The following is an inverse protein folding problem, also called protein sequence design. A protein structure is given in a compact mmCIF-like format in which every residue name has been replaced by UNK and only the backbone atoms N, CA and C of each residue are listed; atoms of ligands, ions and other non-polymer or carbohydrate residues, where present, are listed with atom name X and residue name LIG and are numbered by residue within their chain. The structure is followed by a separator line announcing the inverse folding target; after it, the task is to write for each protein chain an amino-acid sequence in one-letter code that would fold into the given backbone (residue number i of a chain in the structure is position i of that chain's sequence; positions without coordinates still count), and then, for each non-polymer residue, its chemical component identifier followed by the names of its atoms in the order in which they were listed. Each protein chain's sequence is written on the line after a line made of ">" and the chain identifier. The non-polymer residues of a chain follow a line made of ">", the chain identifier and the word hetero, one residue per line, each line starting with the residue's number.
data_IF_018128184017
#
_entry.id   IF_018128184017
#
_cell.length_a   1.000
_cell.length_b   1.000
_cell.length_c   1.000
_cell.angle_alpha   90.00
_cell.angle_beta   90.00
_cell.angle_gamma   90.00
#
_symmetry.space_group_name_H-M   'P 1'
#
loop_
_entity.id
_entity.type
_entity.pdbx_description
1 polymer ?
#
# COMPACT_ATOMS: atom_id res chain seq x y z
N UNK A 1 -8.78 28.81 -7.04
CA UNK A 1 -7.88 27.41 -6.99
C UNK A 1 -8.16 26.90 -5.37
N UNK A 2 -8.43 25.31 -5.86
CA UNK A 2 -8.50 24.36 -4.70
C UNK A 2 -6.71 24.28 -4.15
N UNK A 3 -6.89 24.20 -3.17
CA UNK A 3 -5.40 24.05 -2.65
C UNK A 3 -5.21 23.03 -2.11
N UNK A 4 -5.09 21.22 -2.20
CA UNK A 4 -4.64 20.30 -1.91
C UNK A 4 -3.00 20.20 -0.77
N UNK A 5 -3.49 19.32 0.02
CA UNK A 5 -1.46 18.66 0.44
C UNK A 5 -1.62 17.34 0.25
N UNK A 6 0.13 17.39 -0.31
CA UNK A 6 0.24 16.07 -0.38
C UNK A 6 1.43 15.68 0.39
N UNK A 7 0.44 14.17 1.40
CA UNK A 7 0.99 14.23 3.03
C UNK A 7 2.37 13.06 2.63
N UNK A 8 3.40 13.38 3.43
CA UNK A 8 4.46 12.50 3.41
C UNK A 8 5.04 12.23 4.82
N UNK A 9 5.53 11.05 5.27
CA UNK A 9 6.72 11.14 6.45
C UNK A 9 7.40 11.66 5.73
N UNK A 10 8.93 11.93 6.68
CA UNK A 10 10.39 12.47 6.09
C UNK A 10 10.70 10.90 5.40
N UNK A 11 11.44 10.53 6.20
CA UNK A 11 11.59 8.88 5.87
C UNK A 11 11.21 8.56 4.06
N UNK A 12 9.63 8.71 3.87
CA UNK A 12 9.60 8.42 2.49
C UNK A 12 9.59 9.10 1.66
N UNK A 13 9.13 10.93 1.97
CA UNK A 13 9.48 12.15 1.14
C UNK A 13 10.97 11.97 1.01
N UNK A 14 11.82 11.82 1.84
CA UNK A 14 13.26 11.98 1.30
C UNK A 14 13.74 11.03 0.01
N UNK A 15 12.97 9.73 0.00
CA UNK A 15 12.65 9.01 -1.27
C UNK A 15 12.21 8.97 -2.18
N UNK A 16 11.35 10.33 -1.91
CA UNK A 16 10.12 10.72 -3.48
C UNK A 16 10.28 11.76 -3.46
N UNK A 17 11.54 12.64 -3.53
CA UNK A 17 11.27 14.59 -3.82
C UNK A 17 10.57 14.19 -5.20
N UNK A 18 11.57 13.88 -6.51
CA UNK A 18 11.12 13.58 -7.51
C UNK A 18 9.65 13.68 -7.76
N UNK A 19 9.33 12.29 -7.52
CA UNK A 19 7.54 12.10 -7.33
C UNK A 19 6.30 13.39 -6.77
N UNK A 20 6.72 13.79 -5.51
CA UNK A 20 6.37 14.92 -5.26
C UNK A 20 6.67 15.99 -5.53
N UNK A 21 7.60 16.50 -6.38
CA UNK A 21 7.41 18.14 -7.22
C UNK A 21 6.86 17.47 -8.43
N UNK A 22 6.82 16.20 -9.14
CA UNK A 22 6.23 16.19 -10.37
C UNK A 22 4.81 15.96 -10.12
N UNK A 23 4.34 15.34 -9.21
CA UNK A 23 2.72 15.35 -8.63
C UNK A 23 2.59 16.63 -8.51
N UNK A 24 3.09 17.77 -7.62
CA UNK A 24 2.83 19.37 -7.70
C UNK A 24 2.70 20.22 -8.80
N UNK A 25 3.95 19.97 -9.80
CA UNK A 25 3.53 20.63 -11.06
C UNK A 25 2.65 19.93 -12.31
N UNK A 26 2.34 18.88 -12.36
CA UNK A 26 1.04 18.00 -12.81
C UNK A 26 -0.07 18.39 -12.39
N UNK A 27 -0.12 18.43 -10.66
CA UNK A 27 -1.55 19.44 -10.20
C UNK A 27 -1.89 20.88 -10.80
N UNK A 28 -0.20 21.70 -10.77
CA UNK A 28 -0.64 23.05 -11.41
C UNK A 28 -1.34 23.53 -12.80
N UNK A 29 -0.66 22.23 -13.76
CA UNK A 29 -1.49 22.22 -15.07
C UNK A 29 -3.01 21.81 -15.09
N UNK A 30 -3.36 21.46 -14.20
CA UNK A 30 -4.67 21.20 -14.04
C UNK A 30 -5.79 22.29 -13.22
N UNK A 31 -4.89 23.11 -12.68
CA UNK A 31 -5.78 23.92 -11.69
C UNK A 31 -5.89 23.72 -10.26
N UNK A 32 -4.72 22.90 -9.91
CA UNK A 32 -5.04 22.17 -8.18
C UNK A 32 -3.39 23.03 -7.87
N UNK A 33 -3.83 23.47 -7.08
CA UNK A 33 -2.47 24.06 -5.78
C UNK A 33 -2.37 22.50 -5.07
N UNK A 34 -1.55 21.76 -5.18
CA UNK A 34 -0.79 21.03 -4.22
C UNK A 34 0.45 21.76 -3.16
N UNK A 35 0.28 21.31 -2.40
CA UNK A 35 1.47 21.46 -1.48
C UNK A 35 1.97 20.30 -0.72
N UNK A 36 3.43 19.89 -0.75
CA UNK A 36 4.05 18.91 -0.13
C UNK A 36 3.93 19.04 1.25
N UNK A 37 3.47 18.19 2.30
CA UNK A 37 3.18 18.51 3.52
C UNK A 37 4.09 17.49 4.25
N UNK A 38 4.75 17.55 5.27
CA UNK A 38 5.53 16.43 5.84
C UNK A 38 4.65 16.58 7.55
N UNK A 39 4.44 15.14 7.95
CA UNK A 39 3.51 14.96 9.17
C UNK A 39 4.01 15.70 10.47
N UNK A 40 5.12 15.83 10.14
CA UNK A 40 6.10 16.74 11.43
C UNK A 40 5.79 17.68 11.39
N UNK A 41 5.32 18.66 10.44
CA UNK A 41 4.65 19.74 10.20
C UNK A 41 3.24 19.98 11.26
N UNK A 42 2.59 18.39 11.70
CA UNK A 42 1.26 18.84 11.67
C UNK A 42 1.16 18.47 13.51
N UNK A 43 0.56 19.50 14.02
CA UNK A 43 0.30 19.09 15.42
C UNK A 43 -1.37 19.21 15.37
N UNK A 44 -2.33 17.73 16.30
CA UNK A 44 -3.33 17.78 16.17
C UNK A 44 -4.07 17.14 17.45
N UNK A 45 -4.75 16.77 17.57
CA UNK A 45 -5.45 16.58 18.55
C UNK A 45 -7.03 16.97 19.00
N UNK A 46 -7.80 16.85 20.25
CA UNK A 46 -9.39 16.73 20.44
C UNK A 46 -9.06 17.98 21.37
N UNK A 47 -9.96 19.30 21.67
CA UNK A 47 -10.21 20.35 22.72
C UNK A 47 -11.00 19.73 23.75
N UNK A 48 -11.06 20.26 25.00
CA UNK A 48 -11.84 20.16 26.36
C UNK A 48 -13.38 19.59 25.98
N UNK A 49 -13.78 20.51 24.71
CA UNK A 49 -15.16 20.53 24.70
C UNK A 49 -15.50 19.56 23.74
N UNK A 50 -14.78 18.83 23.17
CA UNK A 50 -14.77 17.19 22.26
C UNK A 50 -14.28 17.53 20.98
N UNK A 51 -13.82 18.90 20.14
CA UNK A 51 -14.16 19.51 18.93
C UNK A 51 -12.39 19.01 18.53
N UNK A 52 -12.33 18.48 17.07
CA UNK A 52 -10.47 18.03 16.79
C UNK A 52 -10.25 19.00 16.37
N UNK A 53 -9.07 19.48 16.36
CA UNK A 53 -8.41 20.40 15.65
C UNK A 53 -6.98 20.13 15.20
N UNK A 54 -6.42 20.86 13.97
CA UNK A 54 -5.19 20.54 13.25
C UNK A 54 -4.21 21.68 12.98
N UNK A 55 -3.44 21.91 13.13
CA UNK A 55 -2.12 22.78 12.85
C UNK A 55 -1.07 22.50 12.36
N UNK A 56 -1.06 23.24 11.11
CA UNK A 56 0.53 23.29 9.99
C UNK A 56 1.73 24.36 10.49
N UNK A 57 2.67 23.71 11.15
CA UNK A 57 3.54 25.07 11.84
C UNK A 57 2.68 26.30 12.76
N UNK A 58 2.27 25.34 13.58
CA UNK A 58 1.69 26.34 14.56
C UNK A 58 0.49 27.38 14.12
N UNK A 59 -0.06 27.39 13.04
CA UNK A 59 -1.25 27.65 13.17
C UNK A 59 -2.42 26.87 12.25
N UNK A 60 -3.23 27.30 12.73
CA UNK A 60 -4.80 26.29 12.16
C UNK A 60 -5.14 26.31 10.82
N UNK A 61 -5.06 25.53 10.26
CA UNK A 61 -5.06 25.67 8.70
C UNK A 61 -5.43 23.93 7.76
N UNK A 62 -6.11 23.98 7.48
CA UNK A 62 -6.82 23.28 6.43
C UNK A 62 -6.91 23.43 4.75
N UNK A 63 -6.34 22.49 4.45
CA UNK A 63 -6.73 22.07 3.09
C UNK A 63 -7.57 22.05 2.27
N UNK A 64 -8.19 21.95 0.96
CA UNK A 64 -9.88 21.54 0.55
C UNK A 64 -9.51 20.19 0.04
N UNK A 65 -8.53 19.27 0.33
CA UNK A 65 -8.35 18.21 -0.30
C UNK A 65 -7.15 17.18 0.59
N UNK A 66 -6.84 15.97 0.82
CA UNK A 66 -5.52 15.83 0.87
C UNK A 66 -5.38 14.32 -0.14
N UNK A 67 -3.82 14.07 -0.21
CA UNK A 67 -3.11 12.84 -0.98
C UNK A 67 -2.41 12.34 -0.15
N UNK A 68 -2.77 10.88 0.57
CA UNK A 68 -2.13 10.51 1.55
C UNK A 68 -1.00 9.23 1.20
N UNK A 69 0.15 10.11 1.25
CA UNK A 69 1.27 9.04 0.91
C UNK A 69 2.20 8.58 2.06
N UNK A 70 1.67 8.75 3.07
CA UNK A 70 2.09 8.09 4.34
C UNK A 70 0.93 7.19 5.11
N UNK A 71 1.68 6.07 6.34
CA UNK A 71 0.90 5.44 6.28
C UNK A 71 0.28 5.57 7.88
N UNK A 72 0.42 6.49 8.51
CA UNK A 72 -0.66 6.71 9.84
C UNK A 72 -1.98 7.46 9.25
N UNK A 73 -2.83 6.20 9.68
CA UNK A 73 -4.42 6.33 9.67
C UNK A 73 -5.13 7.44 10.27
N UNK A 74 -4.09 7.57 11.91
CA UNK A 74 -4.66 8.51 12.18
C UNK A 74 -4.79 10.07 11.98
N UNK A 75 -3.71 10.60 10.69
CA UNK A 75 -3.33 11.47 10.64
C UNK A 75 -4.82 12.19 9.37
N UNK A 76 -4.58 10.96 8.83
CA UNK A 76 -5.92 11.02 7.66
C UNK A 76 -7.28 11.12 8.13
N UNK A 77 -7.55 10.26 9.43
CA UNK A 77 -8.39 10.55 10.07
C UNK A 77 -8.61 11.64 10.68
N UNK A 78 -8.03 12.42 11.60
CA UNK A 78 -8.02 13.65 11.93
C UNK A 78 -8.54 14.91 11.01
N UNK A 79 -7.81 14.36 9.70
CA UNK A 79 -8.30 15.24 8.60
C UNK A 79 -9.66 15.19 8.04
N UNK A 80 -10.06 14.04 8.35
CA UNK A 80 -11.65 13.42 7.95
C UNK A 80 -12.38 14.13 8.87
N UNK A 81 -12.35 13.95 10.02
CA UNK A 81 -12.89 14.07 10.84
C UNK A 81 -13.13 16.11 10.90
N UNK A 82 -12.48 16.46 10.37
CA UNK A 82 -12.53 18.16 10.27
C UNK A 82 -13.17 18.69 9.25
N UNK A 83 -13.73 17.73 8.11
CA UNK A 83 -14.21 17.40 7.01
C UNK A 83 -13.50 17.71 5.86
N UNK A 84 -12.43 17.58 5.93
CA UNK A 84 -11.02 17.33 4.55
C UNK A 84 -11.36 16.27 4.00
N UNK A 85 -11.63 15.93 3.11
CA UNK A 85 -11.62 14.63 1.56
C UNK A 85 -9.91 14.41 1.77
N UNK A 86 -9.54 12.84 1.91
CA UNK A 86 -8.51 12.25 1.94
C UNK A 86 -8.37 10.92 1.49
N UNK A 87 -7.30 11.02 0.12
CA UNK A 87 -7.35 9.73 -0.90
C UNK A 87 -5.48 9.51 -0.86
N UNK A 88 -5.81 8.22 -1.17
CA UNK A 88 -6.81 7.26 0.03
C UNK A 88 -6.95 7.59 1.48
N UNK A 89 -8.82 7.08 1.55
CA UNK A 89 -9.11 7.63 3.04
C UNK A 89 -8.39 6.69 4.47
N UNK A 90 -8.35 7.07 5.48
CA UNK A 90 -8.01 6.96 6.82
C UNK A 90 -8.45 5.08 6.59
N UNK A 91 -8.89 4.58 6.47
CA UNK A 91 -10.04 3.26 6.73
C UNK A 91 -8.93 2.47 5.50
N UNK A 92 -8.61 3.22 4.12
CA UNK A 92 -7.92 2.43 3.43
C UNK A 92 -6.61 2.29 4.25
N UNK A 93 -5.99 3.03 4.72
CA UNK A 93 -4.57 2.77 4.84
C UNK A 93 -4.71 2.25 6.34
N UNK A 94 -5.78 2.21 7.05
CA UNK A 94 -5.73 0.83 8.63
C UNK A 94 -5.67 -0.16 7.32
N UNK A 95 -6.76 -0.50 6.88
CA UNK A 95 -6.21 -2.10 6.17
C UNK A 95 -5.06 -2.30 5.35
N UNK A 96 -4.58 -1.55 4.79
CA UNK A 96 -3.64 -2.00 3.89
C UNK A 96 -2.20 -1.70 4.74
N UNK A 97 -2.08 -1.11 5.67
CA UNK A 97 -0.98 -0.99 6.47
C UNK A 97 -0.03 -2.12 7.48
N UNK A 98 -1.14 -3.03 7.76
CA UNK A 98 -0.94 -4.08 8.46
C UNK A 98 -1.44 -5.66 7.53
N UNK A 99 -0.51 -6.08 7.07
CA UNK A 99 -0.85 -7.25 6.28
C UNK A 99 -2.09 -8.30 7.33
N UNK A 100 -1.80 -8.67 8.53
CA UNK A 100 -2.99 -9.25 9.21
C UNK A 100 -4.59 -8.31 8.69
N UNK A 101 -4.59 -7.46 9.08
CA UNK A 101 -5.53 -6.87 8.74
C UNK A 101 -6.19 -6.69 7.35
N UNK A 102 -5.34 -6.92 6.30
CA UNK A 102 -5.70 -6.41 4.86
C UNK A 102 -5.55 -8.04 4.59
N UNK A 103 -5.32 -9.43 5.39
CA UNK A 103 -5.83 -10.77 5.23
C UNK A 103 -7.34 -11.37 5.59
N UNK A 104 -7.27 -10.80 7.10
CA UNK A 104 -8.84 -10.53 7.17
C UNK A 104 -9.76 -10.30 6.71
N UNK A 105 -9.64 -9.21 6.22
CA UNK A 105 -10.57 -7.83 5.20
C UNK A 105 -10.62 -8.60 4.03
N UNK A 106 -9.97 -9.54 3.57
CA UNK A 106 -9.93 -10.13 2.46
C UNK A 106 -10.69 -11.34 2.67
N UNK A 107 -10.90 -11.89 3.72
CA UNK A 107 -10.99 -13.60 3.92
C UNK A 107 -12.17 -14.20 3.16
N UNK A 108 -12.28 -15.11 2.63
CA UNK A 108 -13.13 -15.54 1.52
C UNK A 108 -12.61 -15.20 0.27
N UNK A 109 -11.61 -14.39 -0.25
CA UNK A 109 -11.08 -14.74 -1.81
C UNK A 109 -9.81 -15.19 -1.40
N UNK A 110 -9.32 -15.93 -3.02
CA UNK A 110 -7.88 -16.59 -3.03
C UNK A 110 -7.13 -15.93 -2.30
N UNK A 111 -6.33 -16.28 -1.44
CA UNK A 111 -4.56 -15.82 -0.63
C UNK A 111 -4.08 -17.41 -0.65
N UNK A 112 -2.59 -17.16 -0.06
CA UNK A 112 -1.93 -18.23 0.05
C UNK A 112 -2.37 -18.35 1.48
N UNK A 113 -2.43 -19.18 2.48
CA UNK A 113 -2.31 -19.82 3.76
C UNK A 113 -1.21 -19.09 4.52
N UNK A 114 -2.14 -18.61 5.89
CA UNK A 114 -1.03 -17.25 6.45
C UNK A 114 -1.70 -17.56 8.21
N UNK A 115 -0.26 -17.51 8.93
CA UNK A 115 -1.08 -17.61 10.43
C UNK A 115 -0.17 -16.25 10.65
N UNK A 116 -1.14 -15.56 11.61
CA UNK A 116 -0.40 -14.69 12.28
C UNK A 116 -0.36 -14.71 13.48
N UNK A 117 1.39 -14.49 13.83
CA UNK A 117 2.26 -14.65 15.18
C UNK A 117 2.13 -13.24 15.70
N UNK A 118 1.96 -13.57 17.29
CA UNK A 118 2.35 -12.47 18.25
C UNK A 118 3.73 -12.40 18.43
N UNK A 119 4.46 -11.52 18.43
CA UNK A 119 5.60 -11.57 18.44
C UNK A 119 6.02 -11.99 20.17
N UNK A 120 4.98 -11.86 21.21
CA UNK A 120 4.98 -12.06 22.65
C UNK A 120 4.51 -13.50 22.90
N UNK A 121 4.34 -14.18 22.12
CA UNK A 121 4.30 -15.43 21.91
C UNK A 121 4.90 -16.19 20.48
N UNK A 122 5.51 -15.76 20.11
CA UNK A 122 6.56 -16.71 18.45
C UNK A 122 7.04 -17.86 18.92
N UNK A 123 5.94 -18.68 18.75
CA UNK A 123 6.37 -20.07 18.67
C UNK A 123 6.42 -20.41 16.77
N UNK A 124 7.86 -21.57 17.04
CA UNK A 124 7.98 -21.96 15.34
C UNK A 124 6.93 -23.07 15.04
N UNK A 125 6.36 -22.59 14.32
CA UNK A 125 5.62 -24.10 13.16
C UNK A 125 6.29 -24.99 13.34
N UNK A 126 5.94 -26.52 13.40
CA UNK A 126 6.27 -27.77 13.45
C UNK A 126 7.04 -28.25 11.68
N UNK A 127 7.58 -29.53 11.82
CA UNK A 127 8.93 -29.46 11.15
C UNK A 127 8.03 -29.11 9.23
N UNK A 128 6.83 -30.18 9.03
CA UNK A 128 5.91 -30.27 7.91
C UNK A 128 5.57 -28.61 7.77
N UNK A 129 5.91 -27.61 8.04
CA UNK A 129 5.05 -26.45 8.09
C UNK A 129 6.30 -25.54 6.45
N UNK A 130 7.74 -26.07 6.67
CA UNK A 130 8.59 -25.69 6.17
C UNK A 130 8.93 -25.99 4.89
N UNK A 131 8.98 -25.32 3.63
CA UNK A 131 9.54 -24.04 3.76
C UNK A 131 8.40 -22.87 3.39
N UNK A 132 8.42 -22.42 4.49
CA UNK A 132 7.32 -20.83 4.77
C UNK A 132 8.18 -19.63 4.03
N UNK A 133 7.46 -18.51 3.86
CA UNK A 133 7.75 -17.10 4.09
C UNK A 133 7.27 -16.55 5.04
N UNK A 134 8.64 -15.57 6.20
CA UNK A 134 8.09 -15.04 7.26
C UNK A 134 8.42 -13.40 7.45
N UNK A 135 7.43 -12.76 7.26
CA UNK A 135 7.20 -11.30 6.69
C UNK A 135 6.30 -10.87 8.37
N UNK A 136 7.47 -9.14 8.25
CA UNK A 136 6.52 -8.45 9.25
C UNK A 136 5.15 -8.17 9.01
N UNK A 137 4.32 -7.83 10.10
CA UNK A 137 2.73 -7.55 9.73
C UNK A 137 2.83 -6.08 9.57
N UNK A 138 3.73 -5.21 9.44
CA UNK A 138 3.90 -3.86 9.13
C UNK A 138 4.92 -3.58 8.22
N UNK A 139 4.92 -2.70 7.23
CA UNK A 139 6.21 -2.62 6.78
C UNK A 139 5.99 -2.94 5.16
N UNK A 140 6.93 -2.41 4.23
CA UNK A 140 6.55 -2.60 3.01
C UNK A 140 7.59 -2.74 2.03
N UNK A 141 7.84 -2.44 0.54
CA UNK A 141 9.20 -2.92 -0.10
C UNK A 141 9.76 -4.15 0.35
N UNK A 142 9.19 -5.38 0.51
CA UNK A 142 9.79 -6.60 0.88
C UNK A 142 10.88 -6.50 2.10
N UNK A 143 11.27 -5.36 3.33
CA UNK A 143 12.00 -5.33 4.00
C UNK A 143 11.13 -6.65 5.00
N UNK A 144 12.63 -7.20 5.62
CA UNK A 144 11.79 -8.55 6.71
C UNK A 144 11.21 -9.18 5.84
N UNK A 145 11.27 -9.63 4.71
CA UNK A 145 10.38 -10.45 4.09
C UNK A 145 11.35 -12.10 3.82
N UNK A 146 11.57 -13.11 4.03
CA UNK A 146 12.22 -14.04 4.49
C UNK A 146 11.87 -15.70 4.06
N UNK A 147 12.53 -16.29 3.24
CA UNK A 147 12.19 -17.64 3.22
C UNK A 147 13.17 -18.15 4.16
N UNK A 148 12.20 -18.91 5.24
CA UNK A 148 12.71 -19.81 5.99
C UNK A 148 12.58 -21.08 5.37
N UNK A 149 13.66 -22.23 5.73
CA UNK A 149 13.78 -23.73 5.22
C UNK A 149 13.68 -24.50 6.54
N UNK A 150 13.66 -24.15 7.34
CA UNK A 150 13.46 -25.13 8.91
C UNK A 150 13.70 -23.76 10.18
N UNK A 151 13.25 -24.56 11.40
CA UNK A 151 13.20 -23.70 12.70
C UNK A 151 14.29 -22.67 13.14
N UNK A 152 15.30 -23.53 12.72
CA UNK A 152 16.82 -22.13 13.01
C UNK A 152 16.47 -21.08 11.86
N UNK A 153 16.35 -21.42 10.77
CA UNK A 153 16.29 -19.87 9.87
C UNK A 153 15.25 -19.27 10.64
N UNK A 154 14.01 -19.90 10.38
CA UNK A 154 12.67 -19.45 11.24
C UNK A 154 13.02 -18.17 12.44
N UNK A 155 13.71 -18.85 13.59
CA UNK A 155 14.32 -18.16 14.57
C UNK A 155 14.58 -16.95 14.16
N UNK A 156 15.67 -17.16 13.19
CA UNK A 156 16.75 -16.17 12.82
C UNK A 156 15.98 -15.24 12.00
N UNK A 157 15.21 -15.15 11.33
CA UNK A 157 14.28 -14.12 10.71
C UNK A 157 12.82 -13.43 11.80
N UNK A 158 12.68 -14.07 12.51
CA UNK A 158 11.69 -13.58 13.60
C UNK A 158 12.57 -12.60 14.67
N UNK A 159 13.76 -13.16 15.06
CA UNK A 159 14.74 -12.07 15.62
C UNK A 159 15.06 -10.95 14.88
N UNK A 160 15.34 -10.97 14.05
CA UNK A 160 15.65 -9.63 13.10
C UNK A 160 13.84 -8.63 12.92
N UNK A 161 12.66 -9.45 13.01
CA UNK A 161 12.03 -8.60 12.91
C UNK A 161 11.30 -7.97 14.25
N UNK A 162 11.44 -8.59 15.24
CA UNK A 162 10.99 -8.37 16.93
C UNK A 162 11.38 -6.47 17.02
N UNK A 163 10.34 -6.14 17.81
CA UNK A 163 9.53 -6.55 18.57
C UNK A 163 8.08 -6.57 17.90
N UNK A 164 7.81 -6.30 16.25
CA UNK A 164 6.95 -6.20 15.45
C UNK A 164 6.32 -7.90 15.51
N UNK A 165 4.61 -8.11 15.64
CA UNK A 165 3.85 -9.22 14.81
C UNK A 165 4.71 -9.60 13.56
N UNK A 166 4.17 -10.58 13.53
CA UNK A 166 4.89 -11.28 12.21
C UNK A 166 3.91 -12.22 11.75
N UNK A 167 3.62 -12.80 10.07
CA UNK A 167 3.32 -13.35 9.39
C UNK A 167 4.07 -14.50 9.22
N UNK A 168 3.44 -16.06 8.77
CA UNK A 168 4.01 -17.21 8.41
C UNK A 168 3.31 -17.68 7.41
N UNK A 169 3.52 -17.87 6.31
CA UNK A 169 2.41 -17.65 4.54
C UNK A 169 3.68 -18.61 4.05
N UNK A 170 2.95 -19.77 3.13
CA UNK A 170 2.97 -20.46 2.39
C UNK A 170 3.32 -20.18 1.53
N UNK A 171 4.80 -20.44 0.41
CA UNK A 171 5.24 -20.17 -0.32
C UNK A 171 4.23 -20.23 -1.49
N UNK A 172 4.01 -19.35 -2.24
CA UNK A 172 3.36 -19.24 -3.76
C UNK A 172 4.16 -20.38 -4.97
N UNK A 173 3.86 -20.90 -5.48
CA UNK A 173 4.47 -21.86 -6.65
C UNK A 173 4.85 -20.91 -7.91
N UNK A 174 4.73 -19.89 -7.98
CA UNK A 174 4.73 -18.95 -9.28
C UNK A 174 6.15 -18.64 -9.53
N UNK A 175 7.16 -18.91 -8.77
CA UNK A 175 8.44 -18.72 -9.51
C UNK A 175 9.00 -17.01 -9.26
N UNK A 176 8.51 -16.59 -7.93
CA UNK A 176 9.21 -15.35 -7.51
C UNK A 176 8.56 -13.93 -8.78
N UNK A 177 7.32 -14.76 -9.37
CA UNK A 177 6.69 -13.55 -10.03
C UNK A 177 5.50 -13.37 -9.05
N UNK A 178 4.84 -11.56 -9.68
CA UNK A 178 3.91 -11.20 -8.85
C UNK A 178 3.56 -10.04 -9.84
N UNK A 179 2.21 -10.24 -10.04
CA UNK A 179 1.18 -8.92 -10.86
C UNK A 179 0.89 -7.97 -10.30
N UNK A 180 1.37 -6.99 -10.49
CA UNK A 180 0.73 -5.36 -9.53
C UNK A 180 -0.49 -4.62 -10.83
N UNK A 181 -1.34 -4.75 -10.31
CA UNK A 181 -2.44 -3.99 -10.97
C UNK A 181 -2.56 -2.89 -9.84
N UNK A 182 -2.74 -1.81 -10.84
CA UNK A 182 -3.07 -0.11 -10.80
C UNK A 182 -4.53 0.42 -10.45
N UNK A 183 -4.54 0.39 -9.43
CA UNK A 183 -6.08 1.08 -9.37
C UNK A 183 -6.33 2.32 -9.02
N UNK A 184 -7.70 3.12 -9.77
CA UNK A 184 -7.54 4.68 -9.56
C UNK A 184 -8.84 4.93 -9.59
N UNK A 185 -9.31 5.09 -8.22
CA UNK A 185 -10.62 5.63 -8.09
C UNK A 185 -11.70 3.97 -8.29
N UNK A 186 -11.13 3.26 -7.49
CA UNK A 186 -12.05 1.83 -8.23
C UNK A 186 -11.78 1.10 -10.21
N UNK A 187 -11.26 2.12 -10.49
CA UNK A 187 -10.79 1.25 -11.87
C UNK A 187 -9.32 0.60 -12.21
N UNK A 188 -9.11 -0.60 -12.22
CA UNK A 188 -7.83 -1.56 -12.59
C UNK A 188 -7.63 -0.30 -14.16
N UNK A 189 -6.46 0.40 -13.93
CA UNK A 189 -6.14 0.95 -15.27
C UNK A 189 -4.67 0.69 -15.94
N UNK A 190 -4.06 -0.21 -15.22
CA UNK A 190 -2.40 -0.54 -15.98
C UNK A 190 -2.36 -1.89 -14.96
N UNK A 191 -1.11 -3.00 -15.66
CA UNK A 191 -0.57 -3.72 -14.70
C UNK A 191 0.79 -4.15 -15.30
N UNK A 192 1.74 -4.41 -14.41
CA UNK A 192 3.19 -4.77 -14.35
C UNK A 192 3.62 -6.20 -13.88
N UNK A 193 4.18 -6.71 -14.46
CA UNK A 193 4.36 -8.20 -14.29
C UNK A 193 6.14 -7.77 -13.56
N UNK A 194 6.03 -8.45 -12.13
CA UNK A 194 7.48 -7.76 -11.74
C UNK A 194 7.93 -9.58 -11.18
N UNK A 195 9.35 -9.90 -12.00
CA UNK A 195 9.94 -11.27 -11.96
C UNK A 195 11.31 -10.94 -10.41
N UNK A 196 11.37 -11.85 -9.66
CA UNK A 196 12.60 -11.74 -9.19
C UNK A 196 13.70 -12.29 -9.62
N UNK A 197 15.02 -10.91 -9.64
CA UNK A 197 16.10 -12.06 -10.30
C UNK A 197 16.16 -13.30 -9.46
N UNK A 198 16.14 -13.44 -8.12
CA UNK A 198 16.45 -14.82 -7.20
C UNK A 198 15.86 -14.70 -6.26
N UNK A 199 15.33 -16.14 -5.69
CA UNK A 199 14.45 -16.27 -4.51
C UNK A 199 13.02 -15.88 -5.03
N UNK A 200 12.13 -15.61 -4.05
CA UNK A 200 11.06 -15.26 -3.92
C UNK A 200 9.87 -13.80 -4.01
N UNK A 201 11.22 -12.71 -3.66
CA UNK A 201 10.89 -11.57 -3.77
C UNK A 201 11.18 -10.38 -4.92
N UNK A 202 10.05 -10.46 -5.97
CA UNK A 202 9.79 -9.81 -6.81
C UNK A 202 10.37 -8.42 -6.78
N UNK A 203 10.74 -7.75 -6.07
CA UNK A 203 10.76 -6.19 -5.81
C UNK A 203 11.73 -5.52 -6.46
N UNK A 204 11.05 -4.72 -7.39
CA UNK A 204 12.14 -3.94 -8.17
C UNK A 204 13.43 -3.24 -7.32
N UNK A 205 13.30 -2.60 -6.46
CA UNK A 205 14.28 -1.96 -5.56
C UNK A 205 15.91 -3.32 -5.92
N UNK A 206 14.95 -4.54 -5.90
CA UNK A 206 15.93 -5.51 -5.37
C UNK A 206 16.59 -5.78 -7.08
N UNK A 207 16.45 -5.13 -8.00
CA UNK A 207 17.09 -5.71 -9.43
C UNK A 207 16.01 -6.97 -9.97
N UNK A 208 14.84 -6.87 -9.59
CA UNK A 208 13.80 -7.63 -10.42
C UNK A 208 13.47 -6.88 -11.68
N UNK A 209 13.19 -7.82 -12.71
CA UNK A 209 12.80 -7.20 -13.80
C UNK A 209 11.16 -6.76 -14.13
N UNK A 210 10.64 -5.78 -14.83
CA UNK A 210 9.62 -5.84 -15.24
C UNK A 210 8.78 -5.76 -16.50
N UNK A 211 7.93 -5.58 -16.62
CA UNK A 211 6.82 -6.50 -18.11
C UNK A 211 5.85 -5.41 -18.34
N UNK A 212 5.41 -4.72 -19.21
CA UNK A 212 3.82 -4.49 -19.02
C UNK A 212 2.98 -5.51 -19.16
N UNK A 213 1.79 -5.86 -18.86
CA UNK A 213 0.87 -7.08 -18.42
C UNK A 213 -0.56 -7.11 -19.11
N UNK A 214 -1.13 -8.00 -19.90
CA UNK A 214 -2.30 -7.51 -20.03
C UNK A 214 -3.40 -8.64 -19.30
N UNK A 215 -3.77 -8.40 -17.92
CA UNK A 215 -4.06 -9.21 -16.76
C UNK A 215 -5.21 -10.37 -17.81
N UNK A 216 -5.00 -11.54 -17.55
CA UNK A 216 -6.06 -12.33 -17.72
C UNK A 216 -7.46 -12.37 -17.52
N UNK A 217 -8.35 -12.70 -17.49
CA UNK A 217 -9.93 -12.61 -17.06
C UNK A 217 -9.77 -12.74 -15.97
N UNK A 218 -9.06 -13.50 -15.30
CA UNK A 218 -9.02 -14.43 -14.30
C UNK A 218 -8.55 -13.63 -12.46
N UNK A 219 -7.11 -12.40 -13.56
CA UNK A 219 -6.65 -12.06 -12.58
C UNK A 219 -7.09 -10.70 -12.52
N UNK A 220 -7.86 -10.34 -13.62
CA UNK A 220 -8.72 -9.12 -13.83
C UNK A 220 -9.83 -9.21 -12.27
N UNK A 221 -10.51 -10.29 -12.84
CA UNK A 221 -11.62 -10.84 -11.49
C UNK A 221 -11.32 -10.61 -10.44
N UNK A 222 -10.57 -11.33 -10.13
CA UNK A 222 -10.07 -11.74 -8.90
C UNK A 222 -9.57 -10.04 -8.31
N UNK A 223 -8.64 -8.88 -8.94
CA UNK A 223 -8.79 -7.41 -8.62
C UNK A 223 -9.94 -6.68 -8.56
N UNK A 224 -10.99 -6.86 -9.48
CA UNK A 224 -12.38 -5.99 -9.25
C UNK A 224 -12.62 -6.73 -7.92
N UNK A 225 -13.17 -8.41 -7.73
CA UNK A 225 -13.17 -8.32 -6.45
C UNK A 225 -12.65 -7.84 -4.98
N UNK A 226 -11.60 -7.58 -5.12
CA UNK A 226 -11.12 -7.28 -3.84
C UNK A 226 -11.48 -5.00 -3.90
N UNK A 227 -11.33 -4.87 -5.24
CA UNK A 227 -12.16 -3.52 -5.05
C UNK A 227 -13.10 -2.82 -4.63
N UNK A 228 -14.70 -4.20 -5.22
CA UNK A 228 -15.42 -4.08 -4.59
C UNK A 228 -15.69 -4.13 -3.44
N UNK A 229 -14.57 -5.02 -2.84
CA UNK A 229 -14.65 -5.64 -1.35
C UNK A 229 -14.10 -4.02 -0.42
N UNK A 230 -13.44 -3.70 -0.98
CA UNK A 230 -13.16 -1.90 -0.55
C UNK A 230 -14.54 -1.39 -0.68
N UNK A 231 -15.00 -1.02 -1.63
CA UNK A 231 -15.56 0.16 -2.15
C UNK A 231 -17.29 -0.16 -1.07
N UNK A 232 -17.76 -1.52 -1.00
CA UNK A 232 -18.58 -1.98 -0.07
C UNK A 232 -18.11 -1.69 1.48
N UNK A 233 -16.99 -1.84 1.95
CA UNK A 233 -16.63 -1.07 3.10
C UNK A 233 -16.91 -0.11 3.08
N UNK A 234 -16.96 1.34 2.44
CA UNK A 234 -16.89 2.74 2.01
C UNK A 234 -15.42 3.26 2.51
N UNK A 235 -14.31 2.29 1.39
CA UNK A 235 -13.20 2.77 1.97
C UNK A 235 -12.87 2.68 0.39
N UNK A 236 -13.06 3.34 -0.48
CA UNK A 236 -12.76 3.04 -2.12
C UNK A 236 -11.23 3.60 -2.08
N UNK A 237 -10.41 2.45 -3.27
CA UNK A 237 -8.93 2.64 -3.53
C UNK A 237 -8.91 3.85 -4.49
N UNK A 238 -8.63 5.19 -4.24
CA UNK A 238 -8.26 5.79 -4.92
C UNK A 238 -7.10 6.12 -5.94
N UNK A 239 -5.77 5.61 -4.85
CA UNK A 239 -4.35 5.47 -5.74
C UNK A 239 -3.77 4.25 -4.80
N UNK A 240 -4.19 2.85 -5.39
CA UNK A 240 -3.43 2.01 -5.19
C UNK A 240 -3.30 0.60 -6.07
N UNK A 241 -2.27 -0.52 -5.78
CA UNK A 241 -2.13 -1.75 -6.07
C UNK A 241 -2.58 -2.76 -5.08
N UNK A 242 -2.52 -3.09 -6.34
CA UNK A 242 -3.54 -4.99 -6.08
C UNK A 242 -2.32 -5.97 -6.29
N UNK A 243 -1.40 -6.26 -5.75
CA UNK A 243 -0.71 -7.72 -6.35
C UNK A 243 -1.27 -8.98 -6.10
N UNK A 244 -1.24 -9.34 -6.98
CA UNK A 244 -1.19 -11.02 -7.44
C UNK A 244 0.14 -11.97 -7.23
N UNK A 245 -0.19 -13.14 -6.77
CA UNK A 245 0.81 -14.06 -6.64
C UNK A 245 -0.09 -15.29 -8.03
N UNK A 246 1.06 -16.31 -8.49
CA UNK A 246 0.45 -17.45 -9.22
C UNK A 246 0.63 -18.75 -7.68
N UNK A 247 -0.72 -19.27 -7.51
CA UNK A 247 -0.47 -20.55 -7.09
C UNK A 247 -1.39 -22.00 -7.67
N UNK A 248 -0.80 -23.07 -7.92
CA UNK A 248 -1.56 -24.14 -8.70
C UNK A 248 -2.32 -23.94 -9.87
N UNK A 249 -1.38 -22.70 -10.77
CA UNK A 249 -1.85 -22.00 -11.55
C UNK A 249 -2.80 -20.80 -12.04
N UNK A 250 -3.61 -20.61 -10.47
CA UNK A 250 -4.48 -19.28 -10.26
C UNK A 250 -3.87 -18.36 -9.87
N UNK A 251 -4.46 -17.18 -9.99
CA UNK A 251 -3.84 -15.92 -9.49
C UNK A 251 -4.81 -15.85 -7.80
N UNK A 252 -3.79 -15.84 -7.19
CA UNK A 252 -4.27 -15.45 -5.04
C UNK A 252 -3.86 -14.29 -4.99
N UNK A 253 -4.51 -13.34 -3.83
CA UNK A 253 -4.08 -12.61 -3.13
C UNK A 253 -3.07 -12.14 -2.89
N UNK A 254 -1.42 -11.38 -3.43
CA UNK A 254 -0.12 -11.47 -2.52
C UNK A 254 -0.54 -10.26 -1.09
N UNK A 255 -1.05 -8.98 -2.19
CA UNK A 255 -1.30 -7.65 -0.79
C UNK A 255 -1.69 -6.52 -1.82
N UNK A 256 -2.04 -5.45 -0.91
CA UNK A 256 -2.81 -4.41 -1.10
C UNK A 256 -2.04 -3.19 -1.24
N UNK A 257 -1.18 -2.74 -1.58
CA UNK A 257 -0.76 -1.23 -1.17
C UNK A 257 -1.57 0.42 -1.66
N UNK A 258 -2.24 1.14 -0.28
CA UNK A 258 -2.29 2.38 -0.43
C UNK A 258 -1.40 3.00 -1.07
N UNK A 259 -0.11 3.31 -0.97
CA UNK A 259 0.80 4.03 -0.81
C UNK A 259 1.30 3.52 -2.53
N UNK A 260 1.36 3.22 -3.08
CA UNK A 260 1.90 2.43 -4.33
C UNK A 260 3.04 3.08 -4.61
N UNK A 261 4.21 3.00 -5.47
CA UNK A 261 4.56 3.43 -6.21
C UNK A 261 4.28 2.80 -7.93
N UNK A 262 4.41 4.00 -8.78
CA UNK A 262 4.43 4.15 -9.80
C UNK A 262 5.43 3.99 -11.05
N UNK A 263 6.91 3.89 -10.41
CA UNK A 263 8.31 4.14 -11.03
C UNK A 263 7.91 2.77 -12.60
N UNK A 264 7.78 1.42 -11.70
CA UNK A 264 7.71 0.58 -12.61
C UNK A 264 6.88 0.61 -13.50
N UNK A 265 5.66 1.58 -13.58
CA UNK A 265 4.86 1.45 -14.73
C UNK A 265 5.21 2.55 -15.70
N UNK A 266 6.18 3.61 -15.46
CA UNK A 266 6.34 4.16 -16.56
C UNK A 266 7.93 3.53 -17.01
N UNK A 267 8.29 2.67 -16.82
CA UNK A 267 9.79 2.25 -17.53
C UNK A 267 8.53 1.07 -18.77
N UNK A 268 7.72 0.23 -18.48
CA UNK A 268 6.98 -0.46 -19.36
C UNK A 268 5.66 0.09 -20.20
N UNK A 269 5.39 1.47 -19.79
CA UNK A 269 3.88 2.39 -20.42
C UNK A 269 4.33 3.54 -20.42
N UNK A 270 3.90 4.43 -21.28
CA UNK A 270 3.52 5.72 -21.38
C UNK A 270 3.01 6.30 -20.90
N UNK A 271 1.60 5.14 -19.83
CA UNK A 271 0.27 5.58 -19.15
C UNK A 271 1.07 6.92 -18.28
N UNK A 272 0.23 7.89 -18.34
CA UNK A 272 0.46 9.27 -16.93
C UNK A 272 -0.15 8.98 -16.35
N UNK A 273 -0.29 7.41 -15.32
CA UNK A 273 -1.07 7.49 -14.59
C UNK A 273 -1.09 8.73 -13.15
N UNK A 274 -0.23 9.65 -12.87
CA UNK A 274 -0.19 11.00 -11.90
C UNK A 274 -1.51 11.77 -12.82
N UNK A 275 -1.48 12.38 -13.71
CA UNK A 275 -2.08 12.68 -14.39
C UNK A 275 -3.74 12.41 -14.36
N UNK A 276 -3.66 11.31 -15.02
CA UNK A 276 -4.91 10.93 -14.96
C UNK A 276 -5.85 10.28 -13.65
N UNK A 277 -4.72 10.53 -12.46
CA UNK A 277 -5.29 10.36 -10.99
C UNK A 277 -5.79 11.92 -10.52
N UNK A 278 -5.25 13.05 -11.16
CA UNK A 278 -5.35 14.11 -10.77
C UNK A 278 -6.52 14.59 -10.99
N UNK A 279 -6.90 14.17 -13.03
CA UNK A 279 -7.72 14.62 -13.60
C UNK A 279 -9.10 14.35 -12.97
N UNK A 280 -9.10 12.28 -12.52
CA UNK A 280 -9.97 11.78 -11.56
C UNK A 280 -10.08 12.38 -9.96
N UNK A 281 -9.00 13.16 -9.65
CA UNK A 281 -9.34 13.41 -8.44
C UNK A 281 -9.94 15.25 -8.10
N UNK A 282 -9.76 16.09 -9.28
CA UNK A 282 -10.30 17.65 -9.86
C UNK A 282 -11.96 17.18 -9.86
N UNK A 283 -12.45 15.98 -9.94
CA UNK A 283 -13.70 16.32 -10.47
C UNK A 283 -14.55 15.64 -9.03
N UNK A 284 -13.46 15.30 -7.99
CA UNK A 284 -14.49 14.92 -6.35
C UNK A 284 -14.20 15.97 -5.67
N UNK A 285 -13.14 17.28 -5.77
CA UNK A 285 -12.95 18.03 -5.07
C UNK A 285 -13.26 19.39 -4.98
#
# INVERSE_FOLDING_TARGET
>A
MKTGWLLYDEGDLAKNRDFAAYFEREGEKRGLTIETVRTSQLAMGVRANGALWLRRDGRETLPNFAVSRQRDALVSAQLEGLGVPVFNGSRVCAICNDKRVTHQFLAGLPMMETTFVSHRYAVAPGEDAYPLVVKPACGHGGQGVRRVANEYEWRDAVDDILPQDILQQKIADGGGRDLRLYVLFGQIVAAVLRTAREGIVSNFKRGGAVAAHAPTPEERRLAELVVARFEAAGAPLCFAGVDLLCHGGAPVIGEVEDVVGSRMLYQVSDLDIVGLYLDRLRERV
#
